data_IF_710965392370
#
_entry.id   IF_710965392370
#
_cell.length_a   1.000
_cell.length_b   1.000
_cell.length_c   1.000
_cell.angle_alpha   90.00
_cell.angle_beta   90.00
_cell.angle_gamma   90.00
#
_symmetry.space_group_name_H-M   'P 1'
#
loop_
_entity.id
_entity.type
_entity.pdbx_description
1 polymer ?
#
# COMPACT_ATOMS: atom_id res chain seq x y z
N UNK A 1 -3.42 21.73 -14.40
CA UNK A 1 -2.07 21.44 -14.52
C UNK A 1 -1.37 20.83 -13.20
N UNK A 2 -0.42 20.13 -13.43
CA UNK A 2 0.46 19.39 -12.61
C UNK A 2 0.96 20.51 -11.52
N UNK A 3 0.83 19.79 -9.98
CA UNK A 3 1.47 20.97 -8.51
C UNK A 3 2.35 21.30 -9.25
N UNK A 4 3.04 22.31 -8.90
CA UNK A 4 4.34 22.98 -8.51
C UNK A 4 5.21 22.33 -7.09
N UNK A 5 6.46 22.37 -7.38
CA UNK A 5 7.00 21.84 -5.85
C UNK A 5 6.82 23.31 -4.84
N UNK A 6 6.30 24.53 -5.15
CA UNK A 6 5.83 25.06 -4.39
C UNK A 6 4.41 25.30 -3.65
N UNK A 7 3.62 24.28 -4.69
CA UNK A 7 2.30 24.40 -4.76
C UNK A 7 1.97 22.63 -3.36
N UNK A 8 2.99 22.45 -3.38
CA UNK A 8 2.85 21.23 -2.51
C UNK A 8 2.75 21.06 -1.12
N UNK A 9 1.69 20.38 -0.31
CA UNK A 9 1.60 20.40 0.76
C UNK A 9 2.19 19.86 2.07
N UNK A 10 3.99 20.11 1.50
CA UNK A 10 5.07 19.42 2.55
C UNK A 10 5.77 19.21 1.64
N UNK A 11 6.93 19.56 2.11
CA UNK A 11 8.50 19.16 1.45
C UNK A 11 8.82 18.32 0.37
N UNK A 12 8.63 18.34 -1.07
CA UNK A 12 9.33 17.25 -1.74
C UNK A 12 10.63 17.40 -1.51
N UNK A 13 12.00 18.10 -1.46
CA UNK A 13 13.20 17.91 -1.19
C UNK A 13 13.38 16.81 -0.09
N UNK A 14 12.76 17.13 1.15
CA UNK A 14 13.49 17.04 2.52
C UNK A 14 12.97 15.40 1.98
N UNK A 15 11.05 15.52 1.55
CA UNK A 15 10.38 14.04 2.13
C UNK A 15 11.46 12.69 1.04
N UNK A 16 11.62 13.50 -0.22
CA UNK A 16 12.57 12.22 -1.32
C UNK A 16 14.37 12.05 -0.60
N UNK A 17 14.78 13.28 -0.29
CA UNK A 17 16.08 12.54 0.34
C UNK A 17 15.80 11.70 1.59
N UNK A 18 15.00 12.04 2.42
CA UNK A 18 14.44 10.75 4.07
C UNK A 18 13.80 9.86 3.03
N UNK A 19 13.36 9.47 2.24
CA UNK A 19 12.81 8.11 1.60
C UNK A 19 14.16 6.92 0.88
N UNK A 20 14.67 8.45 -0.10
CA UNK A 20 16.07 7.60 -0.18
C UNK A 20 16.79 6.95 0.05
N UNK A 21 17.14 8.03 1.81
CA UNK A 21 17.89 7.10 2.52
C UNK A 21 17.66 5.91 3.54
N UNK A 22 16.12 6.56 3.57
CA UNK A 22 15.55 5.21 4.88
C UNK A 22 14.83 4.53 4.59
N UNK A 23 14.18 4.44 3.24
CA UNK A 23 13.58 3.49 2.71
C UNK A 23 11.27 4.01 2.56
N UNK A 24 11.31 5.22 3.76
CA UNK A 24 10.26 5.55 3.87
C UNK A 24 10.09 7.13 4.13
N UNK A 25 9.10 7.97 3.83
CA UNK A 25 9.09 9.55 4.22
C UNK A 25 7.77 9.53 4.96
N UNK A 26 7.26 10.34 6.51
CA UNK A 26 5.82 11.23 6.49
C UNK A 26 5.66 12.24 5.59
N UNK A 27 4.62 12.33 4.65
CA UNK A 27 3.87 13.54 3.97
C UNK A 27 3.13 14.19 5.13
N UNK A 28 2.77 13.81 6.32
CA UNK A 28 1.53 14.59 7.04
C UNK A 28 0.53 14.72 6.80
N UNK A 29 -1.04 14.71 7.25
CA UNK A 29 -1.89 14.40 6.83
C UNK A 29 -2.03 15.73 5.66
N UNK A 30 -2.55 14.82 4.47
CA UNK A 30 -2.60 15.21 3.20
C UNK A 30 -4.22 15.45 2.79
N UNK A 31 -5.07 13.90 3.18
CA UNK A 31 -6.75 13.69 3.25
C UNK A 31 -7.45 14.77 4.56
N UNK A 32 -8.02 15.13 3.79
CA UNK A 32 -9.25 15.75 4.73
C UNK A 32 -10.27 15.00 5.22
N UNK A 33 -10.95 15.70 6.06
CA UNK A 33 -11.86 14.71 6.42
C UNK A 33 -12.96 14.64 5.63
N UNK A 34 -13.42 15.12 4.95
CA UNK A 34 -14.54 14.77 4.03
C UNK A 34 -13.88 13.56 3.24
N UNK A 35 -13.02 13.72 2.67
CA UNK A 35 -12.43 12.95 1.64
C UNK A 35 -12.27 11.31 2.05
N UNK A 36 -11.95 11.42 3.49
CA UNK A 36 -11.70 10.11 4.18
C UNK A 36 -13.03 9.62 5.06
N UNK A 37 -14.10 10.45 4.99
CA UNK A 37 -15.30 10.14 5.12
C UNK A 37 -16.00 9.39 3.87
N UNK A 38 -15.77 10.18 2.76
CA UNK A 38 -16.13 9.68 1.69
C UNK A 38 -15.36 8.04 1.49
N UNK A 39 -14.26 8.05 1.50
CA UNK A 39 -13.40 6.86 1.30
C UNK A 39 -14.23 5.81 2.12
N UNK A 40 -14.29 5.85 3.07
CA UNK A 40 -14.70 5.18 4.40
C UNK A 40 -16.01 4.33 3.86
N UNK A 41 -16.77 5.57 3.98
CA UNK A 41 -18.28 5.25 3.82
C UNK A 41 -18.37 4.05 2.12
N UNK A 42 -17.84 4.29 0.91
CA UNK A 42 -17.58 3.70 -0.25
C UNK A 42 -16.95 2.17 0.22
N UNK A 43 -15.38 2.12 0.85
CA UNK A 43 -15.20 0.81 0.97
C UNK A 43 -16.33 0.29 1.40
N UNK A 44 -16.90 0.02 2.53
CA UNK A 44 -17.51 -0.27 3.55
C UNK A 44 -19.14 -0.77 2.76
N UNK A 45 -19.96 0.29 1.57
CA UNK A 45 -20.25 -0.09 0.63
C UNK A 45 -19.95 -1.33 -0.31
N UNK A 46 -18.63 -1.04 -0.77
CA UNK A 46 -18.11 -2.28 -1.60
C UNK A 46 -17.91 -3.73 -0.71
N UNK A 47 -17.46 -3.15 0.64
CA UNK A 47 -17.12 -4.81 1.35
C UNK A 47 -18.38 -5.27 1.69
N UNK A 48 -19.86 -4.64 1.49
CA UNK A 48 -21.34 -4.69 2.19
C UNK A 48 -21.79 -5.50 0.81
N UNK A 49 -21.49 -5.03 -1.03
CA UNK A 49 -21.37 -5.47 -1.60
C UNK A 49 -23.21 -4.63 -2.56
N UNK A 50 -22.81 -3.29 -1.85
CA UNK A 50 -23.76 -2.02 -2.43
C UNK A 50 -23.67 -1.02 -3.31
N UNK A 51 -22.24 -1.53 -3.80
CA UNK A 51 -21.58 -0.43 -4.57
C UNK A 51 -20.59 -1.86 -5.24
N UNK A 52 -20.68 -2.16 -6.73
CA UNK A 52 -20.04 -3.03 -6.96
C UNK A 52 -19.31 -2.86 -8.82
N UNK A 53 -18.22 -3.47 -8.39
CA UNK A 53 -17.23 -3.08 -10.00
C UNK A 53 -16.90 -4.58 -10.05
N UNK A 54 -17.16 -4.87 -11.70
CA UNK A 54 -16.43 -6.24 -11.92
C UNK A 54 -15.08 -6.32 -11.85
N UNK A 55 -14.40 -7.69 -11.26
CA UNK A 55 -13.17 -8.02 -11.57
C UNK A 55 -12.34 -6.82 -10.56
N UNK A 56 -13.33 -6.55 -8.70
CA UNK A 56 -12.59 -6.58 -8.13
C UNK A 56 -11.93 -8.09 -7.10
N UNK A 57 -10.89 -7.40 -6.45
CA UNK A 57 -10.03 -8.82 -6.00
C UNK A 57 -10.82 -8.51 -4.50
N UNK A 58 -10.84 -9.45 -3.36
CA UNK A 58 -10.93 -9.30 -2.46
C UNK A 58 -10.75 -10.96 -1.82
N UNK A 59 -10.27 -10.21 -0.37
CA UNK A 59 -9.72 -11.52 0.50
C UNK A 59 -10.10 -11.27 1.65
N UNK A 60 -10.96 -12.31 1.94
CA UNK A 60 -11.02 -12.44 3.49
C UNK A 60 -10.49 -12.54 4.73
N UNK A 61 -10.84 -12.23 6.04
CA UNK A 61 -9.50 -11.92 6.80
C UNK A 61 -9.81 -13.72 7.26
N UNK A 62 -9.05 -13.81 8.16
CA UNK A 62 -9.07 -15.22 9.25
C UNK A 62 -9.85 -15.02 10.79
N UNK A 63 -10.00 -15.70 11.15
CA UNK A 63 -10.87 -15.67 12.93
C UNK A 63 -9.21 -15.76 13.31
N UNK A 64 -8.55 -16.63 13.11
CA UNK A 64 -7.29 -17.00 14.05
C UNK A 64 -6.19 -15.63 13.93
N UNK A 65 -6.32 -14.69 12.93
CA UNK A 65 -5.43 -13.70 13.03
C UNK A 65 -4.38 -14.20 12.34
N UNK A 66 -3.77 -15.28 12.19
CA UNK A 66 -2.91 -15.84 11.57
C UNK A 66 -2.25 -15.42 10.06
N UNK A 67 -1.40 -15.00 9.46
CA UNK A 67 -1.12 -14.93 8.16
C UNK A 67 -0.94 -16.58 7.35
N UNK A 68 -0.65 -17.40 7.81
CA UNK A 68 -0.74 -18.73 7.43
C UNK A 68 -2.08 -19.18 6.88
N UNK A 69 -3.06 -18.96 7.73
CA UNK A 69 -4.37 -19.32 7.39
C UNK A 69 -5.55 -18.70 6.76
N UNK A 70 -4.69 -17.57 5.85
CA UNK A 70 -5.56 -17.03 5.21
C UNK A 70 -5.59 -17.76 3.91
N UNK A 71 -6.25 -17.78 3.14
CA UNK A 71 -7.25 -18.09 1.81
C UNK A 71 -6.58 -16.94 0.63
N UNK A 72 -6.46 -17.85 -0.14
CA UNK A 72 -6.36 -17.11 -1.12
C UNK A 72 -7.52 -16.36 -1.64
N UNK A 73 -6.87 -14.87 -2.01
CA UNK A 73 -8.42 -14.10 -2.77
C UNK A 73 -9.25 -14.26 -3.69
N UNK A 74 -10.34 -14.11 -3.58
CA UNK A 74 -11.08 -13.79 -5.07
C UNK A 74 -11.85 -12.77 -5.45
N UNK A 75 -12.85 -13.16 -6.43
CA UNK A 75 -13.90 -12.53 -6.06
C UNK A 75 -15.01 -11.86 -4.71
N UNK A 76 -16.00 -11.12 -4.66
CA UNK A 76 -16.51 -10.51 -3.72
C UNK A 76 -17.53 -12.31 -3.15
N UNK A 77 -17.62 -12.63 -1.96
CA UNK A 77 -17.91 -13.46 -1.36
C UNK A 77 -18.98 -13.48 -0.08
N UNK A 78 -19.69 -12.28 -0.32
CA UNK A 78 -20.99 -11.94 0.46
C UNK A 78 -20.53 -10.86 1.39
N UNK A 79 -21.65 -10.28 2.08
CA UNK A 79 -21.56 -8.61 2.72
C UNK A 79 -20.87 -9.20 3.96
N UNK A 80 -19.98 -8.77 3.98
CA UNK A 80 -18.96 -8.33 5.71
C UNK A 80 -17.78 -7.38 5.68
N UNK A 81 -17.69 -6.91 7.00
CA UNK A 81 -16.67 -5.50 7.04
C UNK A 81 -15.06 -6.35 7.14
N UNK A 82 -15.29 -7.73 7.38
CA UNK A 82 -13.93 -8.99 7.83
C UNK A 82 -13.46 -8.61 6.18
N UNK A 83 -13.90 -8.29 5.53
CA UNK A 83 -12.44 -8.57 4.33
C UNK A 83 -11.46 -8.07 4.23
N UNK A 84 -9.87 -8.54 4.44
CA UNK A 84 -9.06 -8.09 4.85
C UNK A 84 -8.22 -6.84 3.98
N UNK A 85 -8.23 -7.12 3.11
CA UNK A 85 -8.23 -6.62 1.76
C UNK A 85 -9.01 -6.68 0.10
N UNK A 86 -9.01 -5.26 -0.31
CA UNK A 86 -9.95 -4.89 -1.88
C UNK A 86 -8.91 -4.20 -2.56
N UNK A 87 -8.90 -4.77 -3.83
CA UNK A 87 -7.81 -4.36 -4.89
C UNK A 87 -8.76 -3.80 -6.10
N UNK A 88 -7.66 -3.43 -6.55
CA UNK A 88 -8.27 -2.26 -8.27
C UNK A 88 -9.30 -1.42 -7.79
N UNK A 89 -8.94 -0.62 -7.08
CA UNK A 89 -9.68 0.32 -6.45
C UNK A 89 -9.79 1.65 -7.28
N UNK A 90 -9.07 1.56 -8.35
CA UNK A 90 -8.86 2.59 -9.57
C UNK A 90 -9.99 2.65 -10.68
N UNK A 91 -11.00 1.34 -9.85
CA UNK A 91 -11.92 1.40 -10.47
C UNK A 91 -13.56 1.84 -10.45
N UNK A 92 -13.02 2.85 -9.26
CA UNK A 92 -13.95 3.73 -8.19
C UNK A 92 -13.79 5.00 -8.15
N UNK A 93 -14.32 5.99 -8.49
CA UNK A 93 -14.19 7.02 -8.89
C UNK A 93 -13.88 8.04 -7.60
N UNK A 94 -14.16 7.54 -6.59
CA UNK A 94 -13.72 8.26 -5.39
C UNK A 94 -12.55 8.16 -4.50
N UNK A 95 -11.76 6.78 -4.96
CA UNK A 95 -10.62 6.32 -4.89
C UNK A 95 -9.63 6.65 -5.96
N UNK A 96 -10.27 6.60 -7.76
CA UNK A 96 -9.22 7.58 -8.40
C UNK A 96 -8.84 8.56 -8.14
N UNK A 97 -9.84 9.36 -7.62
CA UNK A 97 -9.13 10.86 -7.27
C UNK A 97 -8.26 11.13 -6.76
N UNK A 98 -8.26 10.33 -5.62
CA UNK A 98 -7.04 10.21 -4.79
C UNK A 98 -5.60 9.43 -5.05
N UNK A 99 -5.91 8.25 -5.72
CA UNK A 99 -4.80 7.67 -6.42
C UNK A 99 -4.42 8.87 -7.82
N UNK A 100 -5.30 9.69 -8.36
CA UNK A 100 -4.16 10.47 -8.94
C UNK A 100 -4.30 11.67 -8.85
N UNK A 101 -4.55 11.92 -7.51
CA UNK A 101 -4.41 13.57 -7.35
C UNK A 101 -2.95 13.96 -7.08
N UNK A 102 -2.89 15.35 -8.19
CA UNK A 102 -1.81 16.16 -8.37
C UNK A 102 -0.63 16.28 -7.59
N UNK A 103 -1.10 15.92 -6.26
CA UNK A 103 -0.05 16.51 -4.83
C UNK A 103 1.18 15.20 -5.04
N UNK A 104 0.61 13.67 -5.85
CA UNK A 104 1.56 12.88 -5.79
C UNK A 104 2.25 12.87 -7.32
N UNK A 105 2.24 13.58 -8.21
CA UNK A 105 2.69 13.70 -9.49
C UNK A 105 4.53 13.90 -9.12
N UNK A 106 4.73 14.81 -8.28
CA UNK A 106 6.01 15.43 -8.52
C UNK A 106 7.14 14.55 -7.98
N UNK A 107 6.19 14.26 -7.05
CA UNK A 107 6.88 12.98 -6.46
C UNK A 107 7.39 11.58 -7.51
N UNK A 108 6.11 10.92 -8.00
CA UNK A 108 6.48 9.67 -8.16
C UNK A 108 7.25 10.14 -9.56
N UNK A 109 7.17 11.19 -10.16
CA UNK A 109 7.64 11.75 -11.53
C UNK A 109 9.20 11.65 -10.98
N UNK A 110 9.52 12.24 -10.08
CA UNK A 110 11.10 12.25 -9.47
C UNK A 110 11.65 10.65 -9.24
N UNK A 111 10.65 10.32 -8.81
CA UNK A 111 11.40 8.46 -8.71
C UNK A 111 11.66 7.71 -9.46
N UNK A 112 10.51 7.99 -10.55
CA UNK A 112 10.94 7.25 -11.76
C UNK A 112 11.67 7.59 -12.87
N UNK A 113 11.87 9.33 -13.26
CA UNK A 113 12.52 9.85 -14.01
C UNK A 113 11.26 10.34 -15.15
N UNK A 114 10.15 9.73 -15.29
CA UNK A 114 9.54 10.44 -16.79
C UNK A 114 7.48 10.03 -16.03
N UNK A 115 6.99 9.53 -16.78
CA UNK A 115 5.40 8.88 -16.86
C UNK A 115 5.51 7.99 -15.85
N UNK A 116 4.33 7.67 -14.89
CA UNK A 116 4.16 7.18 -14.08
C UNK A 116 2.81 6.26 -14.55
N UNK A 117 2.48 4.68 -14.01
CA UNK A 117 1.55 3.89 -14.20
C UNK A 117 1.17 3.30 -13.08
N UNK A 118 0.07 3.24 -12.77
CA UNK A 118 -0.73 2.32 -11.57
C UNK A 118 -0.38 0.72 -11.84
N UNK A 119 0.73 0.64 -10.54
CA UNK A 119 0.35 -1.13 -10.81
C UNK A 119 -1.12 -1.67 -9.80
N UNK A 120 -1.29 -1.27 -8.96
CA UNK A 120 -2.64 -1.60 -7.84
C UNK A 120 -2.90 -0.34 -7.07
N UNK A 121 -3.90 -0.40 -6.92
CA UNK A 121 -4.48 0.37 -5.80
C UNK A 121 -5.01 -0.81 -4.91
N UNK A 122 -5.08 -0.80 -3.42
CA UNK A 122 -5.69 -1.90 -2.36
C UNK A 122 -6.45 -0.85 -0.90
N UNK A 123 -6.96 -1.16 -0.62
CA UNK A 123 -7.40 -1.41 0.95
C UNK A 123 -6.86 -2.47 1.25
N UNK A 124 -6.18 -1.98 2.75
CA UNK A 124 -5.53 -3.22 3.67
C UNK A 124 -6.85 -2.83 4.77
N UNK A 125 -7.51 -3.55 5.42
CA UNK A 125 -8.29 -3.71 6.48
C UNK A 125 -7.93 -4.40 7.65
N UNK A 126 -8.10 -3.99 8.74
CA UNK A 126 -7.95 -4.46 9.89
C UNK A 126 -9.20 -4.26 10.85
N UNK A 127 -10.32 -5.37 10.53
CA UNK A 127 -11.97 -5.27 11.20
C UNK A 127 -11.87 -4.92 12.47
N UNK A 128 -12.42 -3.99 13.26
CA UNK A 128 -12.89 -4.27 14.45
C UNK A 128 -12.99 -4.98 15.31
N UNK A 129 -13.83 -5.95 14.73
CA UNK A 129 -14.36 -7.19 15.50
C UNK A 129 -13.29 -8.30 15.82
N UNK A 130 -12.35 -8.32 14.50
CA UNK A 130 -11.20 -9.06 14.73
C UNK A 130 -9.87 -8.68 14.84
N UNK A 131 -9.77 -7.37 14.69
CA UNK A 131 -8.10 -7.03 14.75
C UNK A 131 -7.44 -7.27 13.60
N UNK A 132 -7.79 -7.68 12.37
CA UNK A 132 -7.22 -8.56 11.65
C UNK A 132 -6.52 -9.24 11.64
N UNK A 133 -5.50 -9.74 10.49
CA UNK A 133 -4.34 -10.61 10.71
C UNK A 133 -3.11 -10.27 11.14
N UNK A 134 -2.12 -10.94 11.60
CA UNK A 134 -0.64 -10.21 11.74
C UNK A 134 -0.09 -10.48 9.80
N UNK A 135 0.72 -9.45 9.84
CA UNK A 135 1.58 -9.62 8.51
C UNK A 135 2.50 -9.76 8.71
N UNK A 136 3.45 -11.14 8.38
CA UNK A 136 4.93 -10.81 8.51
C UNK A 136 5.50 -10.29 7.65
N UNK A 137 7.14 -10.24 8.34
CA UNK A 137 7.89 -9.50 7.64
C UNK A 137 7.92 -9.85 5.94
N UNK A 138 7.66 -8.94 5.60
CA UNK A 138 7.60 -8.92 4.09
C UNK A 138 8.30 -7.90 3.17
N UNK A 139 8.79 -7.78 1.62
CA UNK A 139 9.04 -6.69 0.67
C UNK A 139 7.90 -7.17 -0.47
N UNK A 140 7.73 -6.05 -1.16
CA UNK A 140 6.73 -5.87 -2.15
C UNK A 140 7.88 -5.57 -3.56
N UNK A 141 7.78 -6.88 -4.35
CA UNK A 141 8.40 -6.88 -5.94
C UNK A 141 8.64 -8.47 -5.91
N UNK A 142 9.78 -8.84 -6.89
CA UNK A 142 10.37 -9.68 -7.08
C UNK A 142 9.62 -10.51 -8.36
N UNK A 143 9.69 -11.70 -8.51
CA UNK A 143 9.29 -12.74 -9.89
C UNK A 143 7.61 -13.03 -9.76
N UNK A 144 7.20 -12.97 -8.22
CA UNK A 144 5.75 -12.93 -7.87
C UNK A 144 5.10 -12.16 -8.53
N UNK A 145 5.44 -10.81 -8.61
CA UNK A 145 4.61 -9.64 -9.43
C UNK A 145 4.70 -9.85 -10.92
N UNK A 146 6.16 -10.51 -11.38
CA UNK A 146 5.71 -10.38 -12.75
C UNK A 146 6.35 -9.66 -13.67
N UNK A 147 6.85 -8.11 -12.90
CA UNK A 147 7.24 -6.95 -13.95
C UNK A 147 8.46 -7.40 -14.52
N UNK A 148 8.96 -6.79 -15.45
CA UNK A 148 10.41 -6.21 -15.89
C UNK A 148 11.45 -5.15 -15.22
N UNK A 149 10.76 -4.14 -14.30
CA UNK A 149 11.23 -3.07 -13.40
C UNK A 149 10.72 -3.15 -12.28
N UNK A 150 11.76 -3.27 -11.47
CA UNK A 150 11.08 -3.77 -9.83
C UNK A 150 10.51 -2.09 -9.55
N UNK A 151 9.09 -2.06 -8.87
CA UNK A 151 8.53 -1.18 -8.16
C UNK A 151 9.63 -0.71 -7.17
N UNK A 152 9.41 0.77 -7.24
CA UNK A 152 10.38 1.67 -5.61
C UNK A 152 9.23 2.65 -5.22
N UNK A 153 7.96 2.54 -5.51
CA UNK A 153 7.22 4.03 -4.39
C UNK A 153 5.74 3.26 -4.36
N UNK A 154 5.32 2.96 -2.99
CA UNK A 154 3.88 3.05 -2.61
C UNK A 154 4.02 3.91 -1.79
N UNK A 155 2.69 4.89 -1.84
CA UNK A 155 1.44 5.65 -1.20
C UNK A 155 0.78 5.01 0.34
N UNK A 156 0.86 5.04 1.14
CA UNK A 156 0.45 4.67 2.06
C UNK A 156 -0.30 5.68 3.02
N UNK A 157 -1.85 5.54 2.88
CA UNK A 157 -2.69 6.70 3.17
C UNK A 157 -3.43 5.99 4.23
N UNK A 158 -3.13 6.19 5.70
CA UNK A 158 -4.47 5.75 6.94
C UNK A 158 -5.74 6.59 6.61
N UNK A 159 -6.57 5.63 6.57
CA UNK A 159 -7.97 6.34 6.53
C UNK A 159 -8.21 6.14 7.71
N UNK A 160 -8.37 5.22 8.22
CA UNK A 160 -7.90 5.69 10.05
C UNK A 160 -7.11 5.75 10.96
N UNK A 161 -7.52 6.09 12.11
CA UNK A 161 -6.12 6.27 13.13
C UNK A 161 -5.31 4.72 13.16
N UNK A 162 -4.26 4.98 13.58
CA UNK A 162 -3.06 3.98 13.49
C UNK A 162 -2.09 3.74 14.25
N UNK A 163 -2.68 4.05 15.67
CA UNK A 163 -1.64 4.00 16.53
C UNK A 163 -0.93 2.49 16.96
N UNK A 164 0.52 2.47 18.07
CA UNK A 164 1.62 1.53 18.10
C UNK A 164 0.65 0.22 18.41
N UNK A 165 -0.76 0.01 18.89
CA UNK A 165 -1.28 -1.27 19.36
C UNK A 165 -2.71 -1.02 18.37
N UNK A 166 -2.59 -0.70 17.39
CA UNK A 166 -3.90 -0.24 16.04
C UNK A 166 -3.09 -1.32 14.78
N UNK A 167 -1.82 -1.81 14.92
CA UNK A 167 -1.47 -2.46 13.69
C UNK A 167 -0.95 -1.15 12.87
N UNK A 168 -0.10 -0.63 13.04
CA UNK A 168 0.77 0.89 12.36
C UNK A 168 1.82 0.11 11.01
N UNK A 169 2.03 0.49 10.58
CA UNK A 169 3.36 0.27 9.87
C UNK A 169 4.22 0.19 10.84
N UNK A 170 5.15 -1.22 10.82
CA UNK A 170 6.59 -1.41 11.15
C UNK A 170 7.23 -1.40 10.14
N UNK A 171 8.51 -1.22 10.14
CA UNK A 171 9.41 -1.03 9.17
C UNK A 171 10.95 -1.35 9.67
N UNK A 172 11.63 -1.71 9.11
CA UNK A 172 13.18 -1.70 9.23
C UNK A 172 13.70 -0.42 8.06
N UNK A 173 14.13 0.41 8.87
CA UNK A 173 15.02 1.42 7.91
C UNK A 173 15.80 1.14 7.55
N UNK A 174 16.51 1.57 5.64
CA UNK A 174 17.88 1.11 5.07
C UNK A 174 17.51 -0.29 4.18
N UNK A 175 16.60 -0.91 4.82
CA UNK A 175 16.74 -2.34 4.56
C UNK A 175 16.58 -2.47 3.21
N UNK A 176 16.00 -1.36 2.32
CA UNK A 176 15.50 -1.22 0.73
C UNK A 176 17.10 -1.24 0.10
N UNK A 177 17.87 -0.90 1.02
CA UNK A 177 19.59 -0.73 0.11
C UNK A 177 20.02 -2.03 -0.65
N UNK A 178 19.77 -3.18 0.61
CA UNK A 178 20.37 -4.88 0.24
C UNK A 178 19.26 -5.04 -0.88
N UNK A 179 18.25 -4.48 -1.45
CA UNK A 179 17.55 -5.32 -2.67
C UNK A 179 16.62 -6.14 -1.84
N UNK A 180 15.90 -7.26 -3.34
CA UNK A 180 15.02 -8.36 -2.52
C UNK A 180 15.93 -9.38 -1.57
N UNK A 181 15.48 -9.63 -0.43
CA UNK A 181 16.39 -11.02 0.18
C UNK A 181 15.94 -11.93 -0.68
N UNK A 182 14.50 -12.56 -1.32
CA UNK A 182 14.18 -13.46 -2.30
C UNK A 182 13.85 -12.98 -3.34
N UNK A 183 14.05 -13.71 -4.52
CA UNK A 183 14.08 -13.15 -5.92
C UNK A 183 12.52 -13.50 -6.38
N UNK A 184 11.64 -14.02 -5.34
CA UNK A 184 10.37 -14.51 -5.72
C UNK A 184 9.83 -13.08 -4.68
N UNK A 185 10.37 -12.30 -3.84
CA UNK A 185 9.88 -11.21 -3.11
C UNK A 185 8.86 -11.84 -2.25
N UNK A 186 8.41 -10.92 -1.44
CA UNK A 186 6.72 -11.20 -0.48
C UNK A 186 6.88 -11.66 1.11
N UNK A 187 6.89 -12.39 1.48
CA UNK A 187 7.14 -12.88 3.00
C UNK A 187 8.87 -13.09 2.86
N UNK A 188 9.62 -12.57 3.83
CA UNK A 188 10.94 -12.95 4.22
C UNK A 188 11.16 -13.99 5.16
N UNK A 189 11.85 -15.08 4.44
CA UNK A 189 12.32 -16.23 5.07
C UNK A 189 12.80 -16.25 5.98
N UNK A 190 12.39 -17.20 7.38
CA UNK A 190 13.07 -17.23 8.42
C UNK A 190 14.11 -16.98 8.71
N UNK A 191 15.11 -17.90 7.97
CA UNK A 191 16.51 -17.94 7.91
C UNK A 191 17.05 -16.23 7.34
N UNK A 192 16.58 -16.04 7.09
CA UNK A 192 16.70 -14.18 6.80
C UNK A 192 16.91 -13.32 7.55
N UNK A 193 15.66 -13.82 8.43
CA UNK A 193 15.13 -13.06 9.58
C UNK A 193 16.06 -13.14 10.93
N UNK A 194 15.98 -14.08 10.99
CA UNK A 194 17.33 -14.67 12.07
C UNK A 194 18.54 -14.35 11.96
N UNK A 195 19.40 -14.17 10.80
CA UNK A 195 20.67 -13.53 10.74
C UNK A 195 20.16 -12.28 10.28
N UNK A 196 19.43 -11.43 10.09
CA UNK A 196 19.32 -9.87 10.13
C UNK A 196 18.74 -9.42 11.31
N UNK A 197 17.89 -9.80 12.40
CA UNK A 197 17.08 -9.44 13.51
C UNK A 197 16.97 -8.25 12.99
N UNK A 198 15.59 -7.78 12.35
CA UNK A 198 14.94 -6.89 12.23
C UNK A 198 14.41 -6.31 13.18
N UNK A 199 13.75 -6.80 14.37
CA UNK A 199 13.94 -6.50 15.71
C UNK A 199 14.37 -5.48 16.44
N UNK A 200 15.70 -5.73 16.31
CA UNK A 200 16.66 -4.79 16.61
C UNK A 200 16.63 -3.41 16.55
N UNK A 201 15.87 -3.51 14.90
CA UNK A 201 16.07 -2.09 14.19
C UNK A 201 14.38 -1.55 13.78
N UNK A 202 13.82 -1.95 13.71
CA UNK A 202 12.35 -1.95 13.01
C UNK A 202 12.09 -0.84 14.07
N UNK A 203 11.32 0.15 13.37
CA UNK A 203 10.56 1.27 14.24
C UNK A 203 9.14 0.89 13.68
N UNK A 204 7.97 1.78 14.64
CA UNK A 204 7.08 1.22 14.26
C UNK A 204 6.78 2.80 13.80
N UNK A 205 5.79 2.78 12.87
CA UNK A 205 5.03 4.18 12.06
C UNK A 205 3.96 4.60 12.70
N UNK A 206 3.30 4.68 13.75
CA UNK A 206 2.17 5.49 14.10
C UNK A 206 1.22 6.78 13.70
N UNK A 207 0.28 6.50 12.47
CA UNK A 207 -0.52 7.35 11.56
C UNK A 207 -1.87 7.56 12.00
N UNK A 208 -2.07 8.70 11.93
CA UNK A 208 -3.46 9.60 12.01
C UNK A 208 -4.04 9.61 11.00
N UNK A 209 -5.50 9.12 11.02
CA UNK A 209 -6.49 9.68 9.91
C UNK A 209 -5.57 11.19 9.02
N UNK A 210 -5.94 10.45 7.70
CA UNK A 210 -5.24 11.40 6.86
C UNK A 210 -4.32 11.55 6.33
N UNK A 211 -3.03 11.03 7.39
CA UNK A 211 -1.55 10.70 7.19
C UNK A 211 -1.14 9.91 5.98
N UNK A 212 -0.18 10.34 5.16
CA UNK A 212 0.27 10.11 4.32
C UNK A 212 2.02 9.16 4.41
N UNK A 213 2.30 8.45 4.06
CA UNK A 213 3.80 7.65 4.03
C UNK A 213 3.84 6.97 3.10
N UNK A 214 5.54 7.37 2.23
CA UNK A 214 5.95 6.66 1.49
C UNK A 214 6.79 5.52 2.24
N UNK A 215 6.45 4.30 1.39
CA UNK A 215 7.51 2.94 1.38
C UNK A 215 7.64 2.90 0.26
N UNK A 216 9.65 2.43 0.34
CA UNK A 216 9.77 1.84 -1.27
C UNK A 216 9.38 0.23 -0.74
N UNK A 217 9.33 -0.28 -1.91
CA UNK A 217 8.67 -1.21 -1.86
C UNK A 217 10.07 -2.60 -1.53
N UNK A 218 11.10 -2.37 -1.50
CA UNK A 218 12.04 -3.40 -0.98
C UNK A 218 12.31 -3.35 0.37
N UNK A 219 11.72 -2.12 1.26
CA UNK A 219 12.00 -1.88 2.52
C UNK A 219 11.11 -3.09 3.22
N UNK A 220 12.16 -3.59 3.96
CA UNK A 220 11.50 -4.84 5.19
C UNK A 220 10.19 -3.73 6.17
N UNK A 221 8.83 -4.50 6.00
CA UNK A 221 7.77 -4.14 6.41
C UNK A 221 7.06 -5.24 7.07
N UNK A 222 5.86 -4.86 8.41
CA UNK A 222 5.06 -5.74 8.79
C UNK A 222 3.96 -5.03 9.74
N UNK A 223 2.91 -5.46 9.93
CA UNK A 223 1.57 -4.28 10.61
C UNK A 223 1.55 -5.82 11.78
N UNK A 224 1.59 -5.50 13.00
CA UNK A 224 0.69 -6.62 13.94
C UNK A 224 -0.99 -6.38 13.62
N UNK A 225 -1.42 -7.29 14.57
CA UNK A 225 -2.82 -7.44 14.80
C UNK A 225 -3.55 -5.76 15.17
N UNK A 226 -4.84 -5.11 15.30
CA UNK A 226 -5.21 -4.25 16.26
C UNK A 226 -5.47 -4.62 17.35
N UNK A 227 -5.25 -3.76 18.29
CA UNK A 227 -6.04 -4.27 19.54
C UNK A 227 -6.80 -3.21 20.21
N UNK A 228 -6.98 -1.87 19.45
CA UNK A 228 -7.82 -1.30 19.60
C UNK A 228 -9.33 -1.37 19.87
N UNK A 229 -9.89 -2.55 19.07
CA UNK A 229 -11.28 -2.29 18.83
C UNK A 229 -12.10 -2.09 18.10
N UNK A 230 -11.05 -0.99 17.19
CA UNK A 230 -11.50 0.26 16.49
C UNK A 230 -11.21 -0.07 14.20
N UNK A 231 -11.95 0.05 13.56
CA UNK A 231 -11.38 -0.67 12.20
C UNK A 231 -9.98 0.34 12.01
N UNK A 232 -9.26 -0.15 11.03
CA UNK A 232 -7.91 0.37 10.83
C UNK A 232 -7.89 -0.03 9.26
N UNK A 233 -8.35 0.82 9.02
CA UNK A 233 -7.92 0.83 7.17
C UNK A 233 -7.23 1.95 6.77
N UNK A 234 -6.18 1.37 5.66
CA UNK A 234 -5.53 2.37 4.70
C UNK A 234 -5.31 1.81 3.48
N UNK A 235 -5.27 2.62 2.67
CA UNK A 235 -5.07 3.04 1.36
C UNK A 235 -4.03 2.67 0.71
N UNK A 236 -3.34 1.41 0.21
CA UNK A 236 -2.13 1.78 -0.76
C UNK A 236 -2.12 1.45 -2.12
N UNK A 237 -0.78 2.83 -2.63
CA UNK A 237 -1.02 2.75 -4.09
C UNK A 237 0.43 2.32 -4.52
N UNK A 238 0.33 1.58 -5.25
CA UNK A 238 1.72 1.42 -6.04
C UNK A 238 1.93 1.71 -6.94
N UNK A 239 2.87 3.07 -7.48
CA UNK A 239 2.65 3.28 -8.76
C UNK A 239 4.12 2.65 -9.69
N UNK A 240 4.60 3.06 -10.78
CA UNK A 240 5.69 1.71 -12.14
C UNK A 240 6.09 3.30 -12.64
N UNK A 241 7.24 2.90 -12.74
CA UNK A 241 7.79 3.57 -14.42
C UNK A 241 6.56 3.44 -15.50
N UNK A 242 6.50 3.80 -16.42
CA UNK A 242 5.83 3.83 -17.70
C UNK A 242 6.14 2.69 -18.36
N UNK A 243 7.48 2.82 -18.64
CA UNK A 243 7.93 1.71 -19.59
C UNK A 243 8.16 0.42 -18.68
N UNK A 244 7.58 -0.26 -17.93
CA UNK A 244 7.60 -1.50 -16.64
C UNK A 244 6.56 -1.99 -17.78
N UNK A 245 6.89 -3.93 -17.93
CA UNK A 245 6.43 -4.22 -18.98
C UNK A 245 5.82 -5.45 -18.23
N UNK A 246 4.51 -6.49 -18.05
CA UNK A 246 4.54 -7.37 -17.31
C UNK A 246 4.72 -8.41 -17.92
N UNK A 247 5.63 -9.61 -17.33
CA UNK A 247 6.38 -10.69 -17.77
C UNK A 247 5.93 -12.18 -17.89
N UNK A 248 4.02 -11.79 -17.45
CA UNK A 248 3.56 -12.97 -17.39
C UNK A 248 3.03 -13.94 -18.26
N UNK A 249 3.57 -14.98 -18.52
CA UNK A 249 3.61 -15.74 -19.43
C UNK A 249 2.13 -16.79 -19.45
N UNK A 250 1.62 -17.10 -17.97
CA UNK A 250 0.93 -18.41 -18.11
C UNK A 250 -0.94 -17.38 -18.05
N UNK A 251 -0.58 -16.10 -18.76
CA UNK A 251 -2.24 -15.57 -19.01
C UNK A 251 -1.71 -14.05 -19.55
N UNK A 252 -3.24 -13.92 -20.17
CA UNK A 252 -2.46 -12.37 -20.66
C UNK A 252 -2.20 -11.57 -20.35
N UNK A 253 -0.63 -10.51 -20.85
CA UNK A 253 -0.43 -9.59 -20.24
C UNK A 253 -0.41 -8.35 -19.57
N UNK A 254 -0.82 -8.42 -18.37
CA UNK A 254 -1.46 -7.12 -17.71
C UNK A 254 -0.64 -5.35 -18.53
N UNK A 255 -1.90 -4.65 -18.80
CA UNK A 255 -1.25 -3.65 -19.23
C UNK A 255 -1.87 -2.76 -17.70
N UNK A 256 -0.72 -1.28 -18.08
CA UNK A 256 -1.05 -1.01 -16.90
C UNK A 256 -1.65 0.35 -17.10
N UNK A 257 -2.46 0.66 -16.28
CA UNK A 257 -3.30 2.11 -16.87
C UNK A 257 -2.25 3.40 -16.18
N UNK A 258 -2.04 4.09 -17.41
CA UNK A 258 -1.07 5.60 -16.93
C UNK A 258 -1.90 6.88 -16.20
N UNK A 259 -1.51 7.16 -14.92
CA UNK A 259 -1.65 7.92 -14.14
C UNK A 259 -1.76 9.49 -13.85
N UNK A 260 -0.14 9.55 -14.08
CA UNK A 260 0.39 10.68 -14.69
C UNK A 260 1.45 10.87 -15.79
N UNK A 261 0.54 11.36 -17.26
CA UNK A 261 1.14 10.72 -18.47
C UNK A 261 1.90 12.14 -18.30
N UNK A 262 3.08 12.75 -19.51
CA UNK A 262 3.24 13.79 -20.00
C UNK A 262 2.37 14.19 -21.04
N UNK A 263 2.28 15.46 -20.99
CA UNK A 263 1.78 16.64 -21.58
C UNK A 263 1.89 16.05 -23.33
#
# INVERSE_FOLDING_TARGET
MPATPADLPYDLEAALAHYREHGYARLGKLASDERLEAMRARIDAIMMGEVTYPGLFFQKDTDSGKYEDLAYGKGFEGPTLSYRKVEKLEKDPIFLDWIANPIFEPLARTVYGGDVTLYRALIFNKAARTGGSNLPWHQDGGDFWGLDREPGLQIWTALDDAPENGGCLEVVPKSHHAGLVSKLGGVVPDVAVARENPEAHAILLPAVAGEVILIHNHMWHRSARSETGNPRRALTVCYLDARTECRRKKREPRTFFKIFPSA
#
